data_IF_413854341638
#
_entry.id   IF_413854341638
#
_cell.length_a   1.000
_cell.length_b   1.000
_cell.length_c   1.000
_cell.angle_alpha   90.00
_cell.angle_beta   90.00
_cell.angle_gamma   90.00
#
_symmetry.space_group_name_H-M   'P 1'
#
loop_
_entity.id
_entity.type
_entity.pdbx_description
1 polymer ?
#
# COMPACT_ATOMS: atom_id res chain seq x y z
N UNK A 1 -9.84 5.26 -13.62
CA UNK A 1 -10.78 6.10 -13.62
C UNK A 1 -10.88 7.03 -13.84
N UNK A 2 -10.36 7.86 -12.64
CA UNK A 2 -9.95 9.63 -12.21
C UNK A 2 -9.21 10.05 -12.88
N UNK A 3 -8.26 9.79 -13.16
CA UNK A 3 -7.53 10.37 -14.26
C UNK A 3 -7.58 10.58 -15.77
N UNK A 4 -8.33 9.80 -15.97
CA UNK A 4 -9.66 10.14 -17.01
C UNK A 4 -10.62 10.69 -17.01
N UNK A 5 -11.22 10.97 -16.76
CA UNK A 5 -12.31 11.57 -16.06
C UNK A 5 -11.86 13.14 -16.02
N UNK A 6 -10.82 13.20 -15.09
CA UNK A 6 -10.33 14.58 -14.92
C UNK A 6 -9.80 15.23 -16.36
N UNK A 7 -9.20 14.12 -17.06
CA UNK A 7 -8.25 14.99 -18.37
C UNK A 7 -9.83 14.96 -19.48
N UNK A 8 -10.65 14.26 -19.26
CA UNK A 8 -12.22 14.70 -20.06
C UNK A 8 -12.63 16.03 -19.78
N UNK A 9 -12.55 16.23 -18.34
CA UNK A 9 -13.03 17.29 -17.78
C UNK A 9 -12.07 18.99 -17.96
N UNK A 10 -10.83 18.41 -18.08
CA UNK A 10 -9.44 19.54 -18.28
C UNK A 10 -10.30 19.68 -20.00
N UNK A 11 -10.75 18.77 -21.11
CA UNK A 11 -10.85 18.78 -22.12
C UNK A 11 -12.18 19.74 -22.60
N UNK A 12 -13.27 19.61 -21.73
CA UNK A 12 -14.34 20.57 -21.48
C UNK A 12 -13.82 21.60 -21.17
N UNK A 13 -13.16 22.44 -19.94
CA UNK A 13 -12.31 23.25 -19.56
C UNK A 13 -12.08 23.82 -20.70
N UNK A 14 -10.77 23.57 -21.54
CA UNK A 14 -10.39 24.25 -22.74
C UNK A 14 -11.79 24.74 -23.69
N UNK A 15 -12.18 23.60 -23.93
CA UNK A 15 -12.59 23.89 -24.95
C UNK A 15 -14.05 25.23 -24.64
N UNK A 16 -14.42 25.62 -23.44
CA UNK A 16 -15.32 26.62 -23.23
C UNK A 16 -14.25 27.61 -22.72
N UNK A 17 -12.71 27.53 -22.56
CA UNK A 17 -11.94 28.42 -22.67
C UNK A 17 -11.41 29.14 -24.36
N UNK A 18 -11.53 28.27 -24.77
CA UNK A 18 -11.24 28.48 -26.43
C UNK A 18 -12.16 29.53 -26.89
N UNK A 19 -13.62 29.06 -26.50
CA UNK A 19 -14.30 29.68 -26.62
C UNK A 19 -14.37 31.54 -26.16
N UNK A 20 -14.51 31.39 -25.20
CA UNK A 20 -14.54 32.87 -24.17
C UNK A 20 -13.17 33.85 -24.57
N UNK A 21 -12.12 32.89 -24.60
CA UNK A 21 -10.80 33.44 -25.04
C UNK A 21 -10.75 34.04 -26.39
N UNK A 22 -11.54 33.25 -27.00
CA UNK A 22 -11.49 33.35 -28.60
C UNK A 22 -9.51 33.07 -29.10
N UNK A 23 -9.59 31.45 -28.73
CA UNK A 23 -8.44 30.65 -29.09
C UNK A 23 -8.00 30.06 -29.42
N UNK A 24 -7.16 29.05 -29.67
CA UNK A 24 -7.03 27.72 -29.90
C UNK A 24 -7.13 27.31 -28.88
N UNK A 25 -7.23 25.53 -29.21
CA UNK A 25 -6.85 24.68 -27.96
C UNK A 25 -5.79 24.62 -27.42
N UNK A 26 -5.34 24.44 -28.43
CA UNK A 26 -3.62 24.57 -28.48
C UNK A 26 -2.61 25.16 -28.34
N UNK A 27 -3.57 26.64 -27.68
CA UNK A 27 -3.10 27.75 -27.21
C UNK A 27 -3.40 27.58 -25.40
N UNK A 28 -3.86 26.85 -25.25
CA UNK A 28 -4.64 26.97 -23.76
C UNK A 28 -4.06 26.47 -22.69
N UNK A 29 -3.45 26.66 -21.32
CA UNK A 29 -3.30 25.81 -20.31
C UNK A 29 -4.41 25.96 -19.14
N UNK A 30 -4.33 24.56 -18.61
CA UNK A 30 -5.47 25.09 -17.43
C UNK A 30 -3.91 25.18 -15.66
N UNK A 31 -4.57 25.98 -15.21
CA UNK A 31 -3.55 26.21 -14.06
C UNK A 31 -4.31 27.08 -13.42
N UNK A 32 -4.01 26.84 -11.69
CA UNK A 32 -4.67 27.56 -10.43
C UNK A 32 -6.23 27.76 -10.80
N UNK A 33 -6.99 27.09 -11.01
CA UNK A 33 -8.55 27.30 -11.13
C UNK A 33 -8.72 27.78 -12.46
N UNK A 34 -7.89 28.25 -13.41
CA UNK A 34 -8.40 28.74 -14.57
C UNK A 34 -7.93 28.59 -16.13
N UNK A 35 -8.20 28.62 -16.82
CA UNK A 35 -7.53 28.78 -18.19
C UNK A 35 -7.10 29.68 -19.18
N UNK A 36 -5.86 29.48 -19.57
CA UNK A 36 -4.66 30.88 -19.50
C UNK A 36 -4.47 30.61 -21.30
N UNK A 37 -3.98 31.78 -21.72
CA UNK A 37 -4.06 31.47 -23.51
C UNK A 37 -2.19 31.53 -23.33
N UNK A 38 -1.87 31.72 -24.76
CA UNK A 38 -0.45 31.82 -24.46
C UNK A 38 -0.08 33.83 -24.63
N UNK A 39 -1.00 34.17 -24.26
CA UNK A 39 -1.02 35.50 -24.46
C UNK A 39 -1.16 36.25 -22.74
N UNK A 40 -1.30 35.18 -21.78
CA UNK A 40 -1.53 35.42 -20.28
C UNK A 40 -2.69 35.85 -20.40
N UNK A 41 -3.48 36.41 -21.09
CA UNK A 41 -5.19 36.48 -20.71
C UNK A 41 -5.50 34.90 -19.95
N UNK A 42 -6.23 34.92 -19.22
CA UNK A 42 -7.25 34.41 -18.36
C UNK A 42 -8.57 34.19 -17.99
N UNK A 43 -9.16 33.00 -18.02
CA UNK A 43 -10.57 33.25 -17.42
C UNK A 43 -10.52 32.24 -16.72
N UNK A 44 -10.66 32.18 -14.95
CA UNK A 44 -11.41 31.41 -14.17
C UNK A 44 -12.52 30.49 -14.50
N UNK A 45 -12.68 29.41 -13.53
CA UNK A 45 -13.64 28.24 -13.81
C UNK A 45 -14.84 28.79 -13.44
N UNK A 46 -14.92 29.61 -12.13
CA UNK A 46 -16.29 30.08 -12.33
C UNK A 46 -16.78 31.18 -12.95
N UNK A 47 -15.81 32.08 -13.42
CA UNK A 47 -16.53 32.94 -14.63
C UNK A 47 -16.78 32.13 -16.33
N UNK A 48 -15.96 30.86 -16.54
CA UNK A 48 -16.69 29.98 -17.66
C UNK A 48 -18.13 28.91 -17.32
N UNK A 49 -18.25 28.64 -16.09
CA UNK A 49 -19.39 27.98 -15.72
C UNK A 49 -20.47 29.70 -15.66
N UNK A 50 -20.39 30.53 -14.61
CA UNK A 50 -21.63 31.51 -15.54
C UNK A 50 -21.30 32.41 -16.70
N UNK A 51 -20.75 31.81 -17.61
CA UNK A 51 -20.61 32.29 -18.71
C UNK A 51 -21.47 31.50 -19.77
N UNK A 52 -20.84 30.37 -19.41
CA UNK A 52 -21.93 28.88 -20.29
C UNK A 52 -23.29 28.43 -19.86
N UNK A 53 -23.38 28.86 -18.93
CA UNK A 53 -24.40 28.21 -17.55
C UNK A 53 -25.97 28.84 -17.31
N UNK A 54 -25.18 30.28 -16.87
CA UNK A 54 -25.91 31.61 -16.46
C UNK A 54 -25.43 31.66 -14.97
N UNK A 55 -26.33 32.43 -14.49
CA UNK A 55 -26.43 32.59 -12.64
C UNK A 55 -27.26 31.69 -12.04
N UNK A 56 -27.94 31.01 -12.71
CA UNK A 56 -28.58 29.79 -11.68
C UNK A 56 -27.87 28.47 -11.64
N UNK A 57 -26.46 28.48 -12.18
CA UNK A 57 -25.66 27.36 -12.38
C UNK A 57 -25.61 26.44 -12.93
N UNK A 58 -24.90 25.50 -13.40
CA UNK A 58 -24.81 24.35 -13.97
C UNK A 58 -23.44 23.34 -13.88
N UNK A 59 -23.31 22.54 -14.41
CA UNK A 59 -22.07 21.26 -13.88
C UNK A 59 -21.52 20.84 -15.61
N UNK A 60 -20.36 20.67 -15.18
CA UNK A 60 -19.32 19.66 -16.16
C UNK A 60 -19.00 18.74 -15.75
N UNK A 61 -19.24 17.26 -16.11
CA UNK A 61 -19.04 16.01 -15.26
C UNK A 61 -17.96 15.25 -16.41
N UNK A 62 -16.59 15.40 -15.66
CA UNK A 62 -15.61 14.40 -16.52
C UNK A 62 -15.67 13.01 -15.85
N UNK A 63 -15.98 12.24 -17.64
CA UNK A 63 -16.29 10.72 -17.83
C UNK A 63 -14.91 10.04 -17.40
N UNK A 64 -14.42 9.09 -17.10
CA UNK A 64 -13.42 8.11 -17.31
C UNK A 64 -13.55 6.93 -17.09
N UNK A 65 -13.17 5.93 -17.79
CA UNK A 65 -13.67 4.40 -17.79
C UNK A 65 -12.51 3.83 -17.53
N UNK A 66 -11.91 2.39 -16.31
CA UNK A 66 -10.72 1.54 -17.34
C UNK A 66 -10.80 0.36 -16.87
N UNK A 67 -10.65 -0.58 -17.97
CA UNK A 67 -10.96 -1.45 -17.81
C UNK A 67 -9.05 -2.41 -17.68
N UNK A 68 -9.19 -3.28 -17.20
CA UNK A 68 -8.05 -4.36 -16.44
C UNK A 68 -7.58 -4.82 -17.73
N UNK A 69 -6.22 -5.10 -18.33
CA UNK A 69 -5.57 -5.54 -19.28
C UNK A 69 -4.65 -6.73 -18.44
N UNK A 70 -5.58 -8.33 -18.13
CA UNK A 70 -4.62 -8.84 -17.18
C UNK A 70 -3.17 -9.29 -18.59
N UNK A 71 -2.20 -9.72 -18.31
CA UNK A 71 -1.40 -10.37 -19.19
C UNK A 71 -1.98 -11.57 -20.02
N UNK A 72 -1.39 -11.71 -21.15
CA UNK A 72 -1.48 -13.30 -21.74
C UNK A 72 -0.68 -14.21 -21.20
N UNK A 73 0.67 -13.65 -21.23
CA UNK A 73 2.09 -14.37 -20.24
C UNK A 73 1.88 -14.43 -18.98
N UNK A 74 0.98 -15.57 -18.11
CA UNK A 74 1.88 -15.71 -16.84
C UNK A 74 2.88 -15.64 -16.23
N UNK A 75 3.43 -14.97 -15.63
CA UNK A 75 4.68 -14.85 -15.13
C UNK A 75 4.16 -15.90 -13.45
N UNK A 76 4.28 -16.88 -13.21
CA UNK A 76 4.34 -17.56 -11.63
C UNK A 76 3.23 -17.95 -11.93
N UNK A 77 2.29 -18.77 -13.05
CA UNK A 77 1.10 -19.36 -13.02
C UNK A 77 -0.05 -18.56 -13.14
N UNK A 78 -0.11 -17.47 -12.78
CA UNK A 78 -1.35 -16.48 -12.42
C UNK A 78 -1.98 -15.74 -13.83
N UNK A 79 -2.25 -15.02 -14.60
CA UNK A 79 -2.35 -13.49 -15.29
C UNK A 79 -2.54 -12.64 -14.68
N UNK A 80 -1.91 -11.95 -14.04
CA UNK A 80 -1.84 -10.67 -13.59
C UNK A 80 -1.46 -9.61 -14.47
N UNK A 81 -1.89 -8.20 -13.86
CA UNK A 81 -1.54 -6.67 -14.41
C UNK A 81 -0.15 -6.21 -14.32
N UNK A 82 0.08 -6.94 -12.71
CA UNK A 82 1.49 -6.22 -12.06
C UNK A 82 1.57 -7.02 -10.90
N UNK A 83 2.98 -7.06 -10.72
CA UNK A 83 3.28 -8.08 -9.09
C UNK A 83 3.99 -7.02 -8.46
N UNK A 84 2.78 -6.86 -7.05
CA UNK A 84 3.77 -6.12 -6.24
C UNK A 84 4.44 -6.92 -5.67
N UNK A 85 5.87 -6.36 -5.43
CA UNK A 85 7.27 -7.08 -4.66
C UNK A 85 7.75 -6.49 -3.55
N UNK A 86 7.65 -7.08 -2.78
CA UNK A 86 8.26 -6.98 -1.26
C UNK A 86 9.70 -7.09 -0.50
N UNK A 87 10.16 -6.64 0.66
CA UNK A 87 11.29 -7.60 0.57
C UNK A 87 11.04 -6.93 2.72
N UNK A 88 12.10 -8.01 3.46
CA UNK A 88 11.59 -7.74 4.89
C UNK A 88 12.77 -8.31 5.12
N UNK A 89 13.75 -7.27 5.87
CA UNK A 89 14.86 -8.03 7.08
C UNK A 89 14.53 -7.61 8.40
N UNK A 90 15.07 -8.44 9.45
CA UNK A 90 14.38 -8.82 11.40
C UNK A 90 15.83 -8.92 11.35
N UNK A 91 15.88 -8.03 12.62
CA UNK A 91 16.61 -8.36 13.85
C UNK A 91 15.64 -8.79 15.12
N UNK A 92 16.47 -10.08 15.89
CA UNK A 92 16.12 -10.35 17.06
C UNK A 92 16.69 -10.88 18.11
N UNK A 93 16.28 -10.50 19.19
CA UNK A 93 16.78 -10.83 20.56
C UNK A 93 15.70 -12.26 20.82
N UNK A 94 16.70 -13.23 21.40
CA UNK A 94 15.90 -14.38 21.82
C UNK A 94 16.37 -14.91 23.19
N UNK A 95 15.83 -14.75 24.14
CA UNK A 95 16.29 -15.37 25.29
C UNK A 95 15.94 -16.90 25.72
N UNK A 96 16.87 -17.53 25.18
CA UNK A 96 17.82 -19.27 25.15
C UNK A 96 16.69 -19.80 26.53
N UNK A 97 16.29 -19.21 27.55
CA UNK A 97 15.58 -20.01 28.83
C UNK A 97 14.09 -20.00 28.70
N UNK A 98 13.58 -18.80 28.26
CA UNK A 98 12.67 -18.68 28.25
C UNK A 98 11.66 -19.09 26.77
N UNK A 99 12.59 -18.96 25.86
CA UNK A 99 11.66 -19.03 24.51
C UNK A 99 11.33 -17.59 23.74
N UNK A 100 11.68 -16.73 24.96
CA UNK A 100 10.84 -15.20 24.48
C UNK A 100 11.85 -14.50 22.81
N UNK A 101 10.72 -14.04 22.08
CA UNK A 101 11.41 -13.25 21.39
C UNK A 101 11.28 -11.32 21.44
N UNK A 102 12.04 -10.97 21.58
CA UNK A 102 12.00 -10.03 21.07
C UNK A 102 12.55 -8.79 19.29
N UNK A 103 11.85 -8.59 19.21
CA UNK A 103 11.64 -8.16 17.64
C UNK A 103 12.29 -6.36 17.59
N UNK A 104 13.79 -6.66 17.80
CA UNK A 104 14.88 -5.05 17.63
C UNK A 104 14.24 -4.07 16.43
N UNK A 105 14.53 -4.90 15.51
CA UNK A 105 14.70 -3.94 14.30
C UNK A 105 13.60 -4.45 12.97
N UNK A 106 13.04 -3.99 12.53
CA UNK A 106 12.52 -4.38 11.02
C UNK A 106 12.55 -3.75 10.15
N UNK A 107 12.51 -4.11 8.95
CA UNK A 107 12.74 -2.89 7.63
C UNK A 107 12.04 -3.82 6.60
N UNK A 108 10.96 -3.00 6.05
CA UNK A 108 9.73 -3.53 4.64
C UNK A 108 10.51 -2.63 3.77
N UNK A 109 10.53 -3.48 2.37
CA UNK A 109 10.99 -2.03 1.27
C UNK A 109 9.71 -2.95 0.21
N UNK A 110 9.00 -1.89 -0.12
CA UNK A 110 7.50 -2.18 -0.93
C UNK A 110 7.88 -1.42 -2.38
N UNK A 111 7.86 -2.39 -3.29
CA UNK A 111 7.53 -1.95 -4.88
C UNK A 111 6.22 -1.49 -5.13
N UNK A 112 6.20 0.61 -4.76
CA UNK A 112 5.02 1.34 -5.11
C UNK A 112 4.98 1.01 -6.30
N UNK A 113 5.74 1.10 -7.43
CA UNK A 113 5.83 1.89 -8.50
C UNK A 113 6.09 3.16 -8.70
N UNK A 114 4.58 4.02 -8.45
CA UNK A 114 5.17 5.19 -7.98
C UNK A 114 4.15 5.86 -7.05
N UNK A 115 4.71 6.23 -5.91
CA UNK A 115 4.04 6.69 -4.48
C UNK A 115 3.09 7.97 -4.67
N UNK A 116 2.15 7.84 -4.48
CA UNK A 116 0.89 9.44 -5.56
C UNK A 116 1.13 9.75 -4.02
N UNK A 117 0.97 9.08 -2.94
CA UNK A 117 1.34 9.76 -2.36
C UNK A 117 1.68 9.01 -0.41
N UNK A 118 3.40 9.62 -0.51
CA UNK A 118 4.05 8.80 0.21
C UNK A 118 4.14 8.48 1.90
N UNK A 119 3.24 9.72 2.34
CA UNK A 119 2.79 9.60 3.93
C UNK A 119 1.82 8.46 3.74
N UNK A 120 0.93 8.48 2.66
CA UNK A 120 -0.24 7.08 2.95
C UNK A 120 0.54 6.30 2.66
N UNK A 121 1.18 5.45 1.71
CA UNK A 121 1.71 4.98 1.55
C UNK A 121 2.56 4.03 2.65
N UNK A 122 3.12 4.98 2.90
CA UNK A 122 4.50 4.45 4.53
C UNK A 122 3.07 4.10 5.64
N UNK A 123 1.99 4.39 6.20
CA UNK A 123 1.44 4.30 6.90
C UNK A 123 0.54 2.92 6.53
N UNK A 124 0.70 2.71 4.97
CA UNK A 124 0.04 1.34 4.89
C UNK A 124 0.79 0.14 4.96
N UNK A 125 2.12 0.11 4.45
CA UNK A 125 3.35 -0.60 4.57
C UNK A 125 3.27 -0.74 6.24
N UNK A 126 3.94 -0.12 7.02
CA UNK A 126 3.80 0.42 8.23
C UNK A 126 2.71 -0.84 9.02
N UNK A 127 1.46 -0.41 8.57
CA UNK A 127 0.19 -1.51 9.23
C UNK A 127 -0.07 -2.87 8.56
N UNK A 128 0.32 -3.01 7.61
CA UNK A 128 0.52 -4.45 6.56
C UNK A 128 1.60 -5.23 7.41
N UNK A 129 2.77 -4.62 7.68
CA UNK A 129 3.83 -5.13 8.49
C UNK A 129 3.28 -5.47 9.93
N UNK A 130 2.57 -4.81 10.52
CA UNK A 130 2.13 -4.76 11.95
C UNK A 130 1.39 -6.37 12.21
N UNK A 131 0.39 -6.41 11.43
CA UNK A 131 -1.00 -7.63 10.93
C UNK A 131 0.51 -8.17 10.18
N UNK A 132 0.85 -9.26 9.82
CA UNK A 132 2.44 -10.16 10.12
C UNK A 132 3.03 -10.41 11.22
N UNK A 133 3.53 -9.17 12.12
CA UNK A 133 4.06 -9.16 13.24
C UNK A 133 3.12 -9.83 14.31
N UNK A 134 2.18 -9.82 14.21
CA UNK A 134 1.06 -10.12 14.74
C UNK A 134 0.72 -11.51 14.52
N UNK A 135 0.64 -12.15 13.29
CA UNK A 135 0.38 -13.21 12.71
C UNK A 135 1.19 -13.97 13.04
N UNK A 136 2.50 -13.31 12.98
CA UNK A 136 4.11 -14.49 13.05
C UNK A 136 4.24 -14.75 14.25
N UNK A 137 3.84 -13.83 15.45
CA UNK A 137 4.59 -14.00 17.02
C UNK A 137 3.49 -14.57 17.78
N UNK A 138 2.21 -13.65 17.67
CA UNK A 138 1.33 -13.92 18.61
C UNK A 138 -0.16 -14.35 18.15
N UNK A 139 -1.12 -14.73 17.10
CA UNK A 139 -2.45 -14.73 16.77
C UNK A 139 -2.34 -16.24 16.59
N UNK A 140 -3.18 -16.62 16.97
CA UNK A 140 -3.75 -18.44 16.74
C UNK A 140 -5.32 -18.46 16.92
N UNK A 141 -5.74 -18.94 15.95
CA UNK A 141 -7.19 -19.66 16.13
C UNK A 141 -7.19 -20.86 16.66
N UNK A 142 -7.31 -21.03 17.51
CA UNK A 142 -7.26 -22.41 18.09
C UNK A 142 -8.47 -23.15 18.27
N UNK A 143 -8.77 -24.24 17.35
CA UNK A 143 -9.79 -24.95 17.08
C UNK A 143 -10.12 -26.10 17.96
N UNK A 144 -11.22 -26.69 18.70
CA UNK A 144 -11.29 -28.12 19.14
C UNK A 144 -12.73 -28.33 18.69
N UNK A 145 -12.54 -29.90 18.00
CA UNK A 145 -13.78 -30.55 17.21
C UNK A 145 -14.61 -29.85 16.87
N UNK A 146 -13.65 -28.30 15.61
CA UNK A 146 -14.61 -27.49 14.93
C UNK A 146 -14.90 -26.34 15.23
N UNK A 147 -15.05 -26.26 16.67
CA UNK A 147 -15.34 -24.87 17.69
C UNK A 147 -14.01 -24.05 18.06
N UNK A 148 -14.00 -23.04 17.18
CA UNK A 148 -12.90 -21.84 17.83
C UNK A 148 -13.24 -21.34 19.74
N UNK A 149 -12.46 -21.94 19.98
CA UNK A 149 -12.34 -21.65 21.56
C UNK A 149 -11.92 -20.64 22.34
N UNK A 150 -10.94 -19.40 21.31
CA UNK A 150 -10.30 -18.47 21.77
C UNK A 150 -11.17 -17.12 20.70
N UNK A 151 -12.55 -17.19 20.79
CA UNK A 151 -13.08 -16.00 20.33
C UNK A 151 -13.31 -14.57 20.47
N UNK A 152 -12.30 -14.20 21.41
CA UNK A 152 -12.41 -12.84 21.79
C UNK A 152 -10.72 -12.65 22.18
N UNK A 153 -10.68 -10.64 22.17
CA UNK A 153 -9.43 -10.21 21.86
C UNK A 153 -8.35 -10.56 23.00
N UNK A 154 -8.98 -11.20 24.41
CA UNK A 154 -8.29 -11.61 25.36
C UNK A 154 -7.67 -12.75 25.38
N UNK A 155 -7.88 -13.76 24.40
CA UNK A 155 -7.24 -14.85 24.30
C UNK A 155 -6.65 -15.08 22.95
N UNK A 156 -7.41 -14.19 21.82
CA UNK A 156 -7.16 -14.22 20.47
C UNK A 156 -5.77 -12.67 20.59
N UNK A 157 -4.70 -13.16 20.84
CA UNK A 157 -3.66 -11.71 21.05
C UNK A 157 -3.35 -11.13 20.00
N UNK A 158 -3.93 -10.11 19.57
CA UNK A 158 -3.25 -9.26 18.64
C UNK A 158 -1.90 -8.18 19.39
N UNK A 159 -0.82 -7.63 18.49
CA UNK A 159 0.05 -6.67 18.90
C UNK A 159 -0.49 -5.67 19.00
N UNK A 160 -0.15 -4.88 20.14
CA UNK A 160 0.00 -3.70 20.70
C UNK A 160 1.20 -2.19 20.72
N UNK A 161 1.20 -1.53 20.76
CA UNK A 161 2.37 -0.66 20.53
C UNK A 161 3.46 -1.42 21.01
N UNK A 162 3.26 -1.58 22.28
CA UNK A 162 4.68 -2.23 22.85
C UNK A 162 5.77 -3.65 22.06
N UNK A 163 4.38 -4.07 21.14
CA UNK A 163 5.18 -5.19 20.09
C UNK A 163 6.09 -4.39 18.83
N UNK A 164 5.85 -2.91 18.69
CA UNK A 164 6.42 -2.39 17.51
C UNK A 164 7.85 -2.55 17.66
N UNK A 165 8.77 -2.99 16.67
CA UNK A 165 10.01 -2.85 16.76
C UNK A 165 10.83 -1.46 17.22
N UNK A 166 11.50 -1.51 18.03
CA UNK A 166 12.48 -0.22 18.41
C UNK A 166 12.88 0.07 17.50
N UNK A 167 13.52 -0.43 15.99
CA UNK A 167 13.69 0.60 14.62
C UNK A 167 13.08 0.04 14.07
N UNK A 168 11.70 0.55 13.26
CA UNK A 168 10.98 0.21 12.47
C UNK A 168 11.20 1.31 11.32
N UNK A 169 11.54 0.65 9.91
CA UNK A 169 12.09 1.40 8.72
C UNK A 169 11.04 0.75 7.42
N UNK A 170 10.71 1.45 6.82
CA UNK A 170 9.96 1.31 5.18
C UNK A 170 10.34 2.32 4.31
N UNK A 171 10.68 1.27 3.39
CA UNK A 171 11.13 2.10 2.02
C UNK A 171 10.18 1.74 0.76
N UNK A 172 9.88 2.75 0.15
CA UNK A 172 9.49 3.11 -1.08
C UNK A 172 10.14 2.80 -1.69
N UNK A 173 10.14 1.62 -2.65
CA UNK A 173 10.52 1.65 -3.77
C UNK A 173 9.82 2.26 -5.31
N UNK A 174 10.54 2.96 -6.16
CA UNK A 174 9.78 3.56 -6.93
C UNK A 174 10.70 3.33 -8.56
N UNK A 175 9.66 2.33 -9.41
CA UNK A 175 10.42 2.00 -10.51
C UNK A 175 9.43 2.51 -11.62
N UNK A 176 7.93 3.22 -11.17
CA UNK A 176 7.23 3.96 -12.46
C UNK A 176 6.48 2.67 -13.34
N UNK A 177 6.79 1.64 -13.35
CA UNK A 177 5.88 0.54 -14.00
C UNK A 177 5.14 0.03 -13.74
N UNK A 178 4.30 0.43 -13.17
CA UNK A 178 3.05 -0.28 -12.24
C UNK A 178 1.78 0.68 -13.63
N UNK A 179 0.42 -0.33 -13.72
CA UNK A 179 -0.58 0.21 -14.50
C UNK A 179 -1.62 1.18 -14.12
N UNK A 180 -1.42 1.61 -12.90
CA UNK A 180 -1.87 2.61 -12.17
C UNK A 180 -1.17 4.00 -12.90
N UNK A 181 -1.88 5.54 -12.34
CA UNK A 181 -1.99 6.63 -12.84
C UNK A 181 -0.19 6.78 -12.50
N UNK A 182 0.38 7.36 -13.57
CA UNK A 182 1.97 7.42 -13.61
C UNK A 182 2.89 6.71 -12.76
N UNK A 183 2.40 5.45 -13.39
CA UNK A 183 3.15 4.18 -12.96
C UNK A 183 2.99 3.37 -11.50
N UNK A 184 2.03 4.06 -10.98
CA UNK A 184 1.47 3.17 -9.78
C UNK A 184 1.23 1.84 -9.85
N UNK A 185 1.65 1.38 -8.62
CA UNK A 185 1.35 -0.23 -8.37
C UNK A 185 -0.23 -0.13 -6.87
N UNK A 186 -0.35 -1.40 -7.14
CA UNK A 186 -1.40 -1.08 -5.72
C UNK A 186 -0.63 -1.18 -4.13
N UNK A 187 -0.78 -0.95 -3.60
CA UNK A 187 -0.23 -1.17 -1.55
C UNK A 187 -0.92 -1.10 -1.06
N UNK A 188 -1.32 -2.46 -0.54
CA UNK A 188 -2.36 -2.85 0.02
C UNK A 188 -1.48 -3.26 1.23
N UNK A 189 -1.20 -4.97 1.10
CA UNK A 189 -0.70 -5.86 2.04
C UNK A 189 0.67 -6.69 1.36
N UNK A 190 1.21 -6.04 0.75
CA UNK A 190 2.96 -6.56 0.72
C UNK A 190 3.73 -6.37 1.24
N UNK A 191 3.81 -5.42 2.42
CA UNK A 191 4.36 -5.48 3.25
C UNK A 191 4.14 -6.66 4.38
N UNK A 192 2.82 -6.98 4.46
CA UNK A 192 2.75 -8.32 4.99
C UNK A 192 3.85 -9.64 4.66
N UNK A 193 3.82 -10.14 3.21
CA UNK A 193 4.35 -11.35 2.60
C UNK A 193 5.60 -11.67 3.32
N UNK A 194 6.23 -10.48 3.29
CA UNK A 194 7.85 -11.30 3.54
C UNK A 194 7.99 -11.58 5.37
N UNK A 195 7.30 -11.03 6.36
CA UNK A 195 7.36 -10.84 7.48
C UNK A 195 7.83 -12.14 8.37
N UNK A 196 6.90 -13.25 8.40
CA UNK A 196 6.88 -14.72 8.58
C UNK A 196 8.41 -14.72 8.44
N UNK A 197 8.72 -14.76 7.15
CA UNK A 197 9.96 -15.60 6.50
C UNK A 197 11.06 -14.58 7.29
N UNK A 198 11.29 -13.52 7.17
CA UNK A 198 12.52 -12.57 7.76
C UNK A 198 12.85 -13.22 9.52
N UNK A 199 11.55 -13.08 10.08
CA UNK A 199 11.17 -13.28 11.54
C UNK A 199 11.97 -14.60 11.84
N UNK A 200 11.17 -15.87 11.05
CA UNK A 200 11.74 -16.66 11.47
C UNK A 200 13.23 -17.29 10.76
N UNK A 201 13.58 -16.48 10.33
CA UNK A 201 15.46 -16.26 9.49
C UNK A 201 15.94 -16.02 10.76
N UNK A 202 15.67 -14.87 11.31
CA UNK A 202 16.01 -14.21 12.15
C UNK A 202 16.32 -14.87 13.46
N UNK A 203 15.24 -15.22 14.03
CA UNK A 203 14.87 -16.26 15.07
C UNK A 203 15.87 -17.88 14.72
N UNK A 204 15.80 -17.99 13.53
CA UNK A 204 16.96 -19.05 13.07
C UNK A 204 18.64 -19.02 13.21
N UNK A 205 18.73 -17.99 12.73
CA UNK A 205 19.75 -17.41 13.04
C UNK A 205 20.30 -16.90 14.68
N UNK A 206 19.42 -16.52 14.91
CA UNK A 206 20.14 -16.32 16.68
C UNK A 206 20.10 -17.57 17.77
N UNK A 207 19.19 -18.30 17.67
CA UNK A 207 18.89 -19.51 18.36
C UNK A 207 19.61 -20.66 17.32
N UNK A 208 19.55 -20.94 16.54
CA UNK A 208 19.69 -22.34 15.52
C UNK A 208 18.61 -22.80 15.83
N UNK A 209 17.44 -22.65 15.66
CA UNK A 209 16.06 -23.63 16.13
C UNK A 209 15.24 -22.93 14.84
N UNK A 210 14.69 -24.15 14.42
CA UNK A 210 13.88 -23.77 13.33
C UNK A 210 12.28 -24.49 13.49
N UNK A 211 11.47 -23.29 13.60
CA UNK A 211 9.96 -23.16 13.85
C UNK A 211 9.78 -23.35 12.52
N UNK A 212 8.46 -23.96 11.50
CA UNK A 212 7.84 -24.09 10.57
C UNK A 212 6.37 -24.02 10.59
N UNK A 213 5.75 -23.72 12.12
CA UNK A 213 4.59 -23.66 12.21
C UNK A 213 4.62 -22.41 12.58
N UNK A 214 3.36 -21.40 12.60
CA UNK A 214 2.82 -20.03 13.05
C UNK A 214 1.90 -20.16 14.18
N UNK A 215 1.97 -19.40 15.19
CA UNK A 215 2.43 -18.46 15.25
C UNK A 215 3.58 -18.93 15.63
N UNK A 216 5.23 -18.14 15.53
CA UNK A 216 6.99 -18.48 16.44
C UNK A 216 6.60 -18.43 17.97
N UNK A 217 5.86 -19.24 18.42
CA UNK A 217 5.81 -18.47 19.94
C UNK A 217 6.74 -18.69 20.93
N UNK A 218 6.85 -17.97 22.08
CA UNK A 218 8.07 -18.57 23.01
C UNK A 218 8.42 -19.97 23.20
N UNK A 219 6.75 -20.61 23.93
CA UNK A 219 6.89 -22.09 24.25
C UNK A 219 7.15 -22.64 22.66
N UNK A 220 6.85 -22.95 21.87
CA UNK A 220 7.14 -23.37 20.74
C UNK A 220 8.88 -23.31 20.46
N UNK A 221 9.19 -22.37 20.33
CA UNK A 221 10.78 -21.81 20.45
C UNK A 221 11.51 -22.37 21.57
N UNK A 222 10.98 -22.60 22.80
CA UNK A 222 11.85 -23.46 23.91
C UNK A 222 12.12 -24.63 23.93
N UNK A 223 10.64 -25.47 23.45
CA UNK A 223 10.34 -26.72 22.98
C UNK A 223 11.97 -27.29 21.99
N UNK A 224 11.92 -26.17 20.82
CA UNK A 224 12.31 -26.65 19.95
C UNK A 224 14.23 -26.93 20.43
N UNK A 225 14.42 -25.34 21.58
CA UNK A 225 15.31 -25.36 21.57
C UNK A 225 16.10 -26.69 23.19
N UNK A 226 15.28 -27.14 23.54
CA UNK A 226 15.24 -28.46 24.88
C UNK A 226 15.49 -29.63 23.90
N UNK A 227 14.49 -30.10 22.36
CA UNK A 227 14.83 -30.63 21.71
C UNK A 227 15.97 -30.90 21.09
N UNK A 228 16.80 -29.93 20.72
CA UNK A 228 18.19 -29.72 20.61
C UNK A 228 19.52 -30.28 21.38
N UNK A 229 19.29 -31.36 21.41
CA UNK A 229 20.62 -32.05 22.26
C UNK A 229 21.68 -33.02 21.26
#
# INVERSE_FOLDING_TARGET
CVQRAARDLKGQLMRLGGKALQSKISDLTVKDGRVINKKGKGISFDQLMVGNFGSKGGELVGKGSYQDRKSKKAVLGSPTTFWEVSWGGAEVEVDRGTGEIKLLKYVSIADVGRAIHPLLCHGQDEGSVMFAIGHTLFEEMVYQEGHLVNPNVIDYRLPSFKDIPEKFETILFENRNGPGPFGAKGLGEGGLLPVASAIGNAVHNASGARIFDLPISAEKLWRALKNKK
#
